data_IF_157077775761
#
_entry.id   IF_157077775761
#
_cell.length_a   1.000
_cell.length_b   1.000
_cell.length_c   1.000
_cell.angle_alpha   90.00
_cell.angle_beta   90.00
_cell.angle_gamma   90.00
#
_symmetry.space_group_name_H-M   'P 1'
#
loop_
_entity.id
_entity.type
_entity.pdbx_description
1 polymer ?
#
# COMPACT_ATOMS: atom_id res chain seq x y z
N UNK A 1 -59.71 33.35 -27.73
CA UNK A 1 -58.50 33.82 -28.83
C UNK A 1 -57.69 33.15 -28.57
N UNK A 2 -56.93 32.55 -29.84
CA UNK A 2 -56.21 32.13 -29.98
C UNK A 2 -54.77 32.52 -30.33
N UNK A 3 -54.35 32.56 -29.85
CA UNK A 3 -52.39 33.18 -30.16
C UNK A 3 -51.28 32.01 -30.19
N UNK A 4 -51.24 31.44 -31.00
CA UNK A 4 -50.24 30.81 -32.01
C UNK A 4 -49.03 31.34 -31.93
N UNK A 5 -47.93 31.17 -31.42
CA UNK A 5 -46.78 32.11 -31.74
C UNK A 5 -45.53 31.06 -32.26
N UNK A 6 -45.50 30.97 -33.43
CA UNK A 6 -44.63 29.91 -34.73
C UNK A 6 -43.12 30.57 -34.89
N UNK A 7 -42.52 29.88 -33.98
CA UNK A 7 -40.86 30.15 -34.18
C UNK A 7 -40.06 29.54 -35.40
N UNK A 8 -39.54 30.21 -36.02
CA UNK A 8 -38.84 29.06 -37.13
C UNK A 8 -37.41 28.45 -36.57
N UNK A 9 -37.66 27.16 -37.20
CA UNK A 9 -36.83 26.41 -36.98
C UNK A 9 -35.10 26.61 -38.07
N UNK A 10 -34.13 27.70 -37.14
CA UNK A 10 -33.02 27.59 -38.11
C UNK A 10 -32.16 26.57 -38.15
N UNK A 11 -32.28 25.44 -39.18
CA UNK A 11 -30.94 24.61 -39.60
C UNK A 11 -29.87 25.15 -39.34
N UNK A 12 -28.90 25.09 -38.91
CA UNK A 12 -27.23 25.37 -38.26
C UNK A 12 -26.81 23.96 -38.78
N UNK A 13 -26.17 24.02 -40.17
CA UNK A 13 -25.13 22.54 -40.01
C UNK A 13 -24.15 23.30 -40.11
N UNK A 14 -23.31 22.76 -39.18
CA UNK A 14 -21.80 22.90 -38.86
C UNK A 14 -21.03 21.59 -39.53
N UNK A 15 -20.34 22.00 -40.42
CA UNK A 15 -19.09 21.20 -41.40
C UNK A 15 -18.26 21.06 -40.33
N UNK A 16 -17.66 19.38 -39.91
CA UNK A 16 -16.88 19.79 -38.84
C UNK A 16 -15.63 19.72 -40.01
N UNK A 17 -14.51 19.67 -40.54
CA UNK A 17 -13.64 19.85 -40.98
C UNK A 17 -12.69 18.54 -40.42
N UNK A 18 -12.26 17.60 -41.18
CA UNK A 18 -11.09 16.62 -40.34
C UNK A 18 -9.78 16.84 -40.85
N UNK A 19 -9.41 17.48 -40.19
CA UNK A 19 -7.72 17.76 -40.15
C UNK A 19 -7.09 16.32 -39.80
N UNK A 20 -6.69 15.38 -40.38
CA UNK A 20 -5.82 14.37 -40.29
C UNK A 20 -4.45 14.82 -40.54
N UNK A 21 -3.97 14.89 -39.34
CA UNK A 21 -2.25 15.18 -38.93
C UNK A 21 -1.45 13.39 -39.16
N UNK A 22 -1.30 13.01 -40.09
CA UNK A 22 0.05 11.89 -40.20
C UNK A 22 1.43 12.41 -39.99
N UNK A 23 1.30 11.76 -38.40
CA UNK A 23 3.19 11.66 -38.19
C UNK A 23 3.84 10.89 -38.47
N UNK A 24 4.71 10.84 -39.37
CA UNK A 24 5.77 10.04 -39.86
C UNK A 24 6.26 9.39 -38.92
N UNK A 25 6.80 8.22 -39.15
CA UNK A 25 7.75 7.35 -38.40
C UNK A 25 9.01 7.84 -38.85
N UNK A 26 9.92 8.16 -38.15
CA UNK A 26 11.63 7.84 -38.76
C UNK A 26 12.05 6.61 -37.78
N UNK A 27 12.63 5.96 -38.41
CA UNK A 27 13.51 4.84 -38.04
C UNK A 27 15.04 5.40 -37.59
N UNK A 28 15.41 5.32 -36.31
CA UNK A 28 16.84 5.46 -36.83
C UNK A 28 17.10 4.37 -35.68
N UNK A 29 17.68 3.48 -36.70
CA UNK A 29 19.09 2.10 -36.54
C UNK A 29 20.51 2.66 -36.28
N UNK A 30 20.54 2.99 -34.90
CA UNK A 30 22.10 2.74 -34.76
C UNK A 30 22.81 1.77 -33.98
N UNK A 31 23.51 1.07 -34.17
CA UNK A 31 24.22 0.01 -33.77
C UNK A 31 25.47 0.76 -32.89
N UNK A 32 25.65 -0.06 -31.32
CA UNK A 32 26.56 1.40 -30.49
C UNK A 32 26.81 -0.16 -29.86
N UNK A 33 27.74 -0.99 -30.38
CA UNK A 33 28.64 -2.10 -28.96
C UNK A 33 29.24 -0.78 -28.09
N UNK A 34 28.89 -1.71 -26.42
CA UNK A 34 29.60 -0.76 -25.36
C UNK A 34 30.02 -1.96 -24.13
N UNK A 35 31.10 -3.24 -24.29
CA UNK A 35 31.09 -3.63 -23.34
C UNK A 35 31.30 -2.72 -21.59
N UNK A 36 30.97 -3.20 -20.75
CA UNK A 36 31.18 -2.95 -20.08
C UNK A 36 31.01 -3.99 -18.93
N UNK A 37 32.59 -4.10 -18.30
CA UNK A 37 32.58 -5.70 -17.56
C UNK A 37 32.27 -5.20 -16.02
N UNK A 38 31.90 -5.68 -15.52
CA UNK A 38 31.77 -5.98 -13.97
C UNK A 38 33.00 -7.33 -13.36
N UNK A 39 33.52 -6.88 -12.86
CA UNK A 39 35.01 -7.14 -12.08
C UNK A 39 34.28 -7.64 -11.01
N UNK A 40 34.08 -9.30 -11.25
CA UNK A 40 33.61 -9.54 -9.53
C UNK A 40 35.54 -10.20 -9.24
N UNK A 41 35.60 -9.92 -8.37
CA UNK A 41 36.89 -10.61 -7.34
C UNK A 41 36.80 -11.86 -6.71
N UNK A 42 37.19 -12.83 -7.36
CA UNK A 42 37.08 -14.07 -6.79
C UNK A 42 38.31 -14.46 -5.92
N UNK A 43 38.00 -15.01 -4.61
CA UNK A 43 39.14 -15.11 -3.77
C UNK A 43 39.76 -16.88 -3.99
N UNK A 44 40.74 -17.11 -4.96
CA UNK A 44 41.28 -18.58 -4.93
C UNK A 44 42.19 -18.88 -4.01
N UNK A 45 42.03 -19.96 -3.36
CA UNK A 45 43.03 -20.53 -2.49
C UNK A 45 44.12 -21.36 -3.33
N UNK A 46 45.42 -21.40 -3.47
CA UNK A 46 46.06 -22.11 -3.55
C UNK A 46 46.99 -22.62 -2.61
N UNK A 47 47.03 -23.96 -2.81
CA UNK A 47 47.62 -25.14 -2.28
C UNK A 47 48.55 -25.83 -3.36
N UNK A 48 50.03 -25.67 -3.12
CA UNK A 48 50.97 -26.47 -3.06
C UNK A 48 51.64 -26.89 -2.25
N UNK A 49 52.10 -28.27 -1.84
CA UNK A 49 52.24 -29.13 -2.87
C UNK A 49 53.89 -29.47 -2.90
N UNK A 50 54.11 -30.43 -1.53
CA UNK A 50 55.30 -30.96 -1.18
C UNK A 50 56.55 -31.23 -2.01
N UNK A 51 57.76 -30.63 -2.01
CA UNK A 51 58.69 -31.44 -2.68
C UNK A 51 59.78 -31.51 -1.32
N UNK A 52 60.32 -32.81 -1.19
CA UNK A 52 61.53 -33.33 0.00
C UNK A 52 62.82 -33.12 -1.00
N UNK A 53 63.42 -32.77 -0.02
CA UNK A 53 65.14 -33.43 -0.36
C UNK A 53 65.94 -32.46 0.97
N UNK A 54 66.85 -33.52 1.02
CA UNK A 54 67.74 -33.70 2.58
C UNK A 54 69.27 -33.28 1.68
N UNK A 55 70.02 -32.49 2.98
CA UNK A 55 70.93 -32.30 2.62
C UNK A 55 71.63 -31.83 4.33
N UNK A 56 71.95 -32.43 4.85
CA UNK A 56 73.84 -32.56 5.86
C UNK A 56 74.32 -30.81 6.14
N UNK A 57 74.46 -31.28 7.51
CA UNK A 57 75.48 -30.54 8.83
C UNK A 57 76.05 -29.55 7.85
N UNK A 58 76.28 -28.57 9.00
CA UNK A 58 77.33 -27.88 9.17
C UNK A 58 77.10 -26.78 10.48
N UNK A 59 77.25 -27.44 11.60
CA UNK A 59 78.05 -26.69 12.35
C UNK A 59 78.15 -24.97 12.42
N UNK A 60 77.42 -24.42 13.13
CA UNK A 60 78.05 -22.96 13.13
C UNK A 60 77.09 -22.46 14.44
N UNK A 61 78.12 -22.10 15.44
CA UNK A 61 78.04 -21.61 16.36
C UNK A 61 77.69 -20.26 15.77
N UNK A 62 76.59 -19.64 15.92
CA UNK A 62 76.29 -17.73 15.73
C UNK A 62 75.86 -17.57 17.34
N UNK A 63 76.16 -16.94 17.80
CA UNK A 63 76.02 -16.19 18.72
C UNK A 63 74.44 -15.59 18.63
N UNK A 64 73.68 -15.97 19.69
CA UNK A 64 72.40 -15.14 20.08
C UNK A 64 72.68 -13.65 20.59
N UNK A 65 73.17 -12.91 19.75
CA UNK A 65 73.68 -11.50 20.28
C UNK A 65 72.24 -10.42 20.45
N UNK A 66 70.54 -11.46 19.79
CA UNK A 66 69.66 -10.39 19.05
C UNK A 66 69.13 -10.16 20.16
N UNK A 67 68.56 -10.37 21.16
CA UNK A 67 67.67 -10.56 22.44
C UNK A 67 68.16 -9.85 23.67
N UNK A 68 69.52 -9.67 23.90
CA UNK A 68 69.70 -8.81 25.06
C UNK A 68 69.56 -7.14 24.96
N UNK A 69 69.32 -6.86 23.48
CA UNK A 69 69.96 -5.80 23.27
C UNK A 69 68.43 -4.22 24.36
N UNK A 70 67.30 -5.07 25.02
CA UNK A 70 66.38 -4.53 25.93
C UNK A 70 66.51 -4.61 27.13
N UNK A 71 67.08 -5.55 27.57
CA UNK A 71 67.22 -5.71 28.95
C UNK A 71 68.44 -4.99 29.98
N UNK A 72 67.59 -4.39 30.47
CA UNK A 72 68.36 -3.28 31.67
C UNK A 72 68.97 -4.13 32.71
N UNK A 73 70.26 -4.58 32.99
CA UNK A 73 70.14 -5.46 34.34
C UNK A 73 71.03 -4.30 35.19
N UNK A 74 70.16 -3.93 36.27
CA UNK A 74 70.55 -3.20 37.61
C UNK A 74 71.00 -3.78 38.59
N UNK A 75 71.99 -3.59 39.30
CA UNK A 75 72.48 -4.06 40.62
C UNK A 75 71.21 -3.67 41.50
N UNK A 76 71.36 -4.50 43.06
CA UNK A 76 70.31 -4.64 43.54
C UNK A 76 70.65 -3.07 44.20
N UNK A 77 71.78 -2.65 44.61
CA UNK A 77 71.91 -1.09 45.05
C UNK A 77 71.92 -0.28 44.07
N UNK A 78 71.98 -0.14 42.85
CA UNK A 78 71.47 1.12 41.72
C UNK A 78 70.18 0.77 41.64
N UNK A 79 69.47 -0.36 41.48
CA UNK A 79 67.84 -0.53 41.84
C UNK A 79 67.06 0.36 42.97
N UNK A 80 67.72 -0.04 43.88
CA UNK A 80 67.68 1.07 45.61
C UNK A 80 67.88 2.09 45.51
N UNK A 81 69.08 3.07 45.10
CA UNK A 81 69.31 4.17 44.81
C UNK A 81 68.76 5.41 43.79
N UNK A 82 68.26 4.26 42.96
CA UNK A 82 66.99 4.92 41.99
C UNK A 82 65.66 5.09 42.55
N UNK A 83 64.85 5.04 43.81
CA UNK A 83 63.79 4.63 44.54
C UNK A 83 62.34 3.82 43.36
N UNK A 84 63.44 2.95 42.52
CA UNK A 84 62.61 2.59 41.32
C UNK A 84 61.29 1.15 42.22
N UNK A 85 59.77 1.61 41.77
CA UNK A 85 58.95 0.78 42.06
C UNK A 85 58.21 0.20 41.05
N UNK A 86 58.34 -0.86 41.50
CA UNK A 86 57.73 -1.89 40.65
C UNK A 86 56.25 -2.41 41.05
N UNK A 87 55.26 -1.81 40.13
CA UNK A 87 53.63 -2.52 40.61
C UNK A 87 53.37 -3.34 39.33
N UNK A 88 52.35 -3.68 39.41
CA UNK A 88 51.24 -4.32 38.63
C UNK A 88 50.28 -3.36 37.89
N UNK A 89 49.79 -3.10 35.94
CA UNK A 89 49.01 -3.16 36.17
C UNK A 89 47.48 -3.41 36.29
N UNK A 90 46.71 -3.25 37.08
CA UNK A 90 45.27 -3.69 37.31
C UNK A 90 44.56 -3.63 36.12
N UNK A 91 43.85 -4.82 35.90
CA UNK A 91 42.45 -4.54 34.46
C UNK A 91 41.18 -4.12 35.55
N UNK A 92 40.93 -2.72 34.94
CA UNK A 92 40.19 -2.53 35.47
C UNK A 92 39.12 -2.97 34.35
N UNK A 93 37.67 -2.52 34.77
CA UNK A 93 36.85 -2.66 33.81
C UNK A 93 36.42 -0.75 33.59
N UNK A 94 36.32 -0.58 32.21
CA UNK A 94 36.57 0.94 32.05
C UNK A 94 34.58 1.06 32.19
N UNK A 95 33.51 1.37 32.30
CA UNK A 95 32.43 1.96 32.15
C UNK A 95 32.39 3.13 31.32
N UNK A 96 31.84 3.52 30.32
CA UNK A 96 31.76 4.33 30.12
C UNK A 96 29.80 4.42 29.92
N UNK A 97 29.16 5.61 30.10
CA UNK A 97 27.97 5.91 29.84
C UNK A 97 27.72 6.49 28.25
N UNK A 98 27.61 5.84 27.50
CA UNK A 98 27.22 6.20 26.30
C UNK A 98 25.52 7.05 26.06
N UNK A 99 25.45 8.43 25.82
CA UNK A 99 24.11 9.11 25.32
C UNK A 99 24.14 8.64 24.47
N UNK A 100 22.79 8.67 24.01
CA UNK A 100 22.28 8.10 22.86
C UNK A 100 20.85 8.71 22.74
N UNK A 101 20.50 9.50 21.16
CA UNK A 101 18.96 10.10 21.26
C UNK A 101 18.72 9.19 20.23
N UNK A 102 17.33 8.68 20.34
CA UNK A 102 16.66 7.41 19.62
C UNK A 102 15.13 8.33 19.21
N UNK A 103 14.28 7.61 18.52
CA UNK A 103 13.28 7.62 18.37
C UNK A 103 12.01 6.48 18.11
N UNK A 104 11.13 6.33 18.78
CA UNK A 104 9.86 5.04 19.26
C UNK A 104 9.38 5.48 17.73
N UNK A 105 9.16 4.55 17.12
CA UNK A 105 8.21 4.30 15.96
C UNK A 105 7.71 3.10 16.13
N UNK A 106 6.05 3.19 15.98
CA UNK A 106 5.51 2.54 16.06
C UNK A 106 5.56 1.34 14.08
N UNK A 107 5.38 0.00 14.77
CA UNK A 107 5.49 -1.10 13.31
C UNK A 107 4.54 -0.45 12.51
N UNK A 108 4.03 -0.59 11.32
CA UNK A 108 3.55 -0.60 10.33
C UNK A 108 2.17 -1.16 10.65
N UNK A 109 2.23 -2.39 10.64
CA UNK A 109 1.21 -3.58 11.01
C UNK A 109 0.00 -2.52 12.25
N UNK A 110 0.62 -1.72 13.34
CA UNK A 110 0.11 -1.13 13.85
C UNK A 110 -0.58 0.65 13.67
N UNK A 111 0.07 0.96 12.67
CA UNK A 111 -0.90 1.90 12.04
C UNK A 111 -1.95 1.48 10.99
N UNK A 112 -3.00 2.63 10.94
CA UNK A 112 -3.55 2.80 9.83
C UNK A 112 -3.76 4.01 9.52
N UNK A 113 -4.14 4.51 8.11
CA UNK A 113 -4.00 5.39 7.19
C UNK A 113 -6.13 5.23 6.88
N UNK A 114 -6.94 6.47 7.26
CA UNK A 114 -8.13 6.46 6.62
C UNK A 114 -8.25 7.16 6.00
N UNK A 115 -8.58 6.66 4.19
CA UNK A 115 -8.87 7.59 3.61
C UNK A 115 -9.99 7.65 2.78
N UNK A 116 -10.36 8.86 2.06
CA UNK A 116 -11.52 8.74 1.43
C UNK A 116 -11.82 7.96 0.34
N UNK A 117 -12.98 7.27 0.60
CA UNK A 117 -13.37 6.08 -1.08
C UNK A 117 -13.63 6.77 -2.18
N UNK A 118 -14.23 8.23 -2.21
CA UNK A 118 -14.67 8.99 -3.02
C UNK A 118 -14.34 10.13 -2.70
N UNK A 119 -14.60 11.27 -3.85
CA UNK A 119 -14.45 12.94 -3.39
C UNK A 119 -15.86 13.13 -2.60
N UNK A 120 -15.75 14.16 -1.70
CA UNK A 120 -17.20 14.22 -1.45
C UNK A 120 -16.98 15.47 -0.34
N UNK A 121 -17.80 15.85 0.29
CA UNK A 121 -17.98 16.97 1.35
C UNK A 121 -17.93 16.20 2.40
N UNK A 122 -17.10 16.81 3.66
CA UNK A 122 -17.12 16.71 5.18
C UNK A 122 -18.26 16.87 5.90
N UNK A 123 -19.02 16.72 6.09
CA UNK A 123 -20.30 16.61 7.16
C UNK A 123 -20.21 17.55 8.71
N UNK A 124 -19.33 16.32 9.04
CA UNK A 124 -18.85 16.33 10.49
C UNK A 124 -18.15 15.39 10.87
N UNK A 125 -16.99 15.81 11.68
CA UNK A 125 -15.81 14.75 12.40
C UNK A 125 -16.69 14.57 13.79
N UNK A 126 -16.52 13.13 14.30
CA UNK A 126 -17.13 12.79 15.08
C UNK A 126 -16.04 12.08 15.94
N UNK A 127 -14.83 12.32 16.21
CA UNK A 127 -13.53 12.00 16.68
C UNK A 127 -12.25 13.45 17.10
N UNK A 128 -11.47 13.46 18.10
CA UNK A 128 -10.56 14.24 17.90
C UNK A 128 -9.48 13.67 18.40
N UNK A 129 -8.56 14.10 18.22
CA UNK A 129 -6.68 13.73 18.21
C UNK A 129 -7.08 12.63 19.92
N UNK A 130 -6.14 11.97 19.91
CA UNK A 130 -6.29 11.08 21.38
C UNK A 130 -7.47 10.22 21.50
N UNK A 131 -8.32 10.63 20.79
CA UNK A 131 -9.47 9.75 21.85
C UNK A 131 -9.39 8.32 20.73
N UNK A 132 -9.91 7.36 22.08
CA UNK A 132 -9.90 5.77 21.56
C UNK A 132 -10.93 5.33 20.60
N UNK A 133 -10.85 4.61 20.08
CA UNK A 133 -11.62 4.37 18.51
C UNK A 133 -11.38 2.52 18.42
N UNK A 134 -12.49 1.80 18.49
CA UNK A 134 -12.74 0.86 17.72
C UNK A 134 -12.74 0.63 16.76
N UNK A 135 -12.51 -0.97 16.32
CA UNK A 135 -13.21 -1.25 14.68
C UNK A 135 -14.41 -0.71 14.58
N UNK A 136 -14.90 -0.68 13.10
CA UNK A 136 -15.96 -0.09 12.37
C UNK A 136 -16.47 0.66 13.43
N UNK A 137 -15.67 1.79 14.17
CA UNK A 137 -16.57 3.09 14.90
C UNK A 137 -16.62 4.06 13.75
N UNK A 138 -17.71 5.33 13.80
CA UNK A 138 -17.54 6.08 13.31
C UNK A 138 -16.80 7.27 13.35
N UNK A 139 -16.57 7.51 12.61
CA UNK A 139 -15.00 8.91 12.47
C UNK A 139 -15.85 10.21 12.01
N UNK A 140 -16.62 9.70 10.76
CA UNK A 140 -16.85 11.05 9.82
C UNK A 140 -18.02 10.62 9.09
N UNK A 141 -18.75 11.72 8.42
CA UNK A 141 -19.86 11.79 7.84
C UNK A 141 -19.23 12.33 6.64
N UNK A 142 -19.21 11.66 5.51
CA UNK A 142 -19.51 12.30 4.22
C UNK A 142 -20.26 12.33 3.59
N UNK A 143 -20.16 13.29 2.55
CA UNK A 143 -21.86 13.63 1.73
C UNK A 143 -21.63 13.91 -0.18
N UNK A 144 -21.91 13.07 -0.80
CA UNK A 144 -21.62 13.61 -3.06
C UNK A 144 -22.84 13.35 -2.60
N UNK A 145 -23.52 14.18 -4.50
CA UNK A 145 -24.55 13.70 -5.04
C UNK A 145 -24.90 12.60 -5.51
N UNK A 146 -23.66 11.81 -6.04
CA UNK A 146 -23.83 10.63 -6.50
C UNK A 146 -23.87 9.51 -6.11
N UNK A 147 -23.79 9.91 -4.44
CA UNK A 147 -24.71 8.90 -3.22
C UNK A 147 -25.98 8.24 -3.83
N UNK A 148 -26.75 9.36 -3.69
CA UNK A 148 -27.76 9.10 -4.13
C UNK A 148 -28.30 8.68 -5.79
N UNK A 149 -27.40 8.92 -6.56
CA UNK A 149 -27.21 8.20 -7.96
C UNK A 149 -27.24 6.53 -8.13
N UNK A 150 -26.01 6.48 -7.33
CA UNK A 150 -26.07 5.17 -7.14
C UNK A 150 -26.99 3.74 -6.20
N UNK A 151 -27.49 4.95 -5.61
CA UNK A 151 -28.36 4.07 -4.50
C UNK A 151 -30.16 4.21 -5.62
N UNK A 152 -30.12 4.97 -6.17
CA UNK A 152 -31.40 5.16 -7.30
C UNK A 152 -31.07 4.50 -8.37
N UNK A 153 -29.95 3.89 -8.97
CA UNK A 153 -29.84 2.91 -9.98
C UNK A 153 -29.56 1.32 -9.53
N UNK A 154 -29.08 1.09 -8.29
CA UNK A 154 -29.44 -0.03 -7.50
C UNK A 154 -30.42 -0.40 -7.42
N UNK A 155 -31.58 0.27 -7.00
CA UNK A 155 -33.16 0.41 -6.51
C UNK A 155 -33.89 -0.40 -8.04
N UNK A 156 -33.75 0.39 -9.08
CA UNK A 156 -34.16 -0.14 -10.79
C UNK A 156 -33.47 -1.30 -10.62
N UNK A 157 -32.26 -1.54 -11.07
CA UNK A 157 -31.73 -2.71 -11.02
C UNK A 157 -31.89 -3.88 -10.43
N UNK A 158 -32.01 -3.83 -9.33
CA UNK A 158 -32.36 -4.69 -8.50
C UNK A 158 -34.03 -5.11 -8.38
N UNK A 159 -34.95 -4.22 -8.59
CA UNK A 159 -36.82 -4.31 -8.93
C UNK A 159 -36.44 -5.03 -10.29
N UNK A 160 -35.16 -4.86 -11.50
CA UNK A 160 -35.22 -5.34 -13.23
C UNK A 160 -34.78 -6.79 -12.51
N UNK A 161 -33.86 -7.06 -11.54
CA UNK A 161 -33.66 -8.19 -11.65
C UNK A 161 -34.70 -9.34 -10.29
N UNK A 162 -35.48 -9.12 -9.93
CA UNK A 162 -36.41 -9.09 -9.00
C UNK A 162 -37.93 -9.75 -10.92
N UNK A 163 -38.01 -9.17 -11.69
CA UNK A 163 -38.68 -9.69 -12.19
C UNK A 163 -38.69 -10.36 -13.51
N UNK A 164 -37.41 -10.03 -13.83
CA UNK A 164 -36.66 -11.52 -14.83
C UNK A 164 -36.33 -12.47 -13.84
N UNK A 165 -36.07 -12.70 -12.77
CA UNK A 165 -35.78 -13.84 -12.06
C UNK A 165 -37.26 -14.93 -11.71
N UNK A 166 -38.47 -13.90 -11.47
CA UNK A 166 -39.86 -14.68 -11.85
C UNK A 166 -40.26 -14.96 -13.33
N UNK A 167 -39.81 -14.31 -14.31
CA UNK A 167 -39.63 -14.66 -15.82
C UNK A 167 -39.53 -15.66 -16.13
N UNK A 168 -38.04 -15.85 -15.73
CA UNK A 168 -37.20 -16.98 -16.27
C UNK A 168 -37.78 -18.15 -15.81
N UNK A 169 -38.08 -18.84 -14.09
CA UNK A 169 -38.62 -19.08 -14.07
C UNK A 169 -40.15 -20.01 -14.07
N UNK A 170 -40.56 -18.46 -14.73
CA UNK A 170 -42.07 -19.28 -15.60
C UNK A 170 -41.36 -19.98 -16.62
N UNK A 171 -40.67 -18.71 -17.98
CA UNK A 171 -40.03 -19.68 -19.28
C UNK A 171 -39.68 -21.05 -18.88
N UNK A 172 -38.70 -21.29 -17.76
CA UNK A 172 -38.08 -22.43 -17.56
C UNK A 172 -39.32 -23.39 -17.44
N UNK A 173 -40.08 -23.32 -16.75
CA UNK A 173 -41.32 -24.64 -16.61
C UNK A 173 -41.72 -24.64 -17.68
N UNK A 174 -42.69 -23.30 -18.72
CA UNK A 174 -42.83 -23.97 -19.87
C UNK A 174 -42.39 -24.48 -21.03
N UNK A 175 -40.92 -25.00 -20.99
CA UNK A 175 -39.80 -25.11 -21.51
C UNK A 175 -39.69 -26.41 -21.48
N UNK A 176 -39.45 -26.56 -20.06
CA UNK A 176 -39.69 -28.30 -19.38
C UNK A 176 -41.05 -28.84 -19.75
N UNK A 177 -42.27 -27.81 -20.20
CA UNK A 177 -43.07 -29.21 -19.97
C UNK A 177 -43.14 -29.10 -21.11
N UNK A 178 -42.13 -29.00 -22.36
CA UNK A 178 -42.59 -28.82 -23.68
C UNK A 178 -43.38 -27.81 -24.42
N UNK A 179 -43.84 -26.67 -24.13
CA UNK A 179 -44.89 -26.00 -24.55
C UNK A 179 -44.45 -24.16 -24.99
N UNK A 180 -42.99 -24.33 -24.49
CA UNK A 180 -42.64 -22.91 -24.67
C UNK A 180 -41.50 -23.34 -25.36
N UNK A 181 -40.92 -21.46 -25.86
CA UNK A 181 -39.71 -22.02 -26.82
C UNK A 181 -38.58 -21.53 -26.00
N UNK A 182 -37.69 -22.94 -26.73
CA UNK A 182 -36.17 -22.71 -26.22
C UNK A 182 -35.77 -21.43 -26.43
N UNK A 183 -35.77 -20.54 -27.45
CA UNK A 183 -34.92 -19.45 -27.94
C UNK A 183 -35.30 -18.53 -26.66
N UNK A 184 -37.18 -17.81 -26.21
CA UNK A 184 -37.67 -17.04 -25.22
C UNK A 184 -37.05 -17.44 -23.97
N UNK A 185 -36.72 -18.99 -23.68
CA UNK A 185 -35.93 -19.34 -21.94
C UNK A 185 -34.68 -19.18 -21.65
N UNK A 186 -34.01 -19.10 -23.37
CA UNK A 186 -32.37 -18.80 -23.06
C UNK A 186 -32.19 -17.32 -23.41
N UNK A 187 -32.93 -16.44 -24.36
CA UNK A 187 -33.09 -14.83 -24.02
C UNK A 187 -33.21 -14.45 -22.34
N UNK A 188 -34.58 -15.33 -21.99
CA UNK A 188 -35.17 -14.62 -20.87
C UNK A 188 -33.60 -15.29 -19.72
N UNK A 189 -32.79 -16.07 -19.78
CA UNK A 189 -31.71 -16.83 -19.30
C UNK A 189 -31.09 -15.74 -19.12
N UNK A 190 -30.73 -15.28 -20.16
CA UNK A 190 -29.19 -14.48 -20.03
C UNK A 190 -29.56 -13.25 -20.11
N UNK A 191 -30.57 -12.27 -19.97
CA UNK A 191 -31.20 -11.23 -19.38
C UNK A 191 -30.66 -11.46 -17.95
N UNK A 192 -31.46 -12.32 -17.56
CA UNK A 192 -31.14 -12.27 -16.10
C UNK A 192 -30.26 -12.43 -15.43
N UNK A 193 -29.14 -13.55 -16.15
CA UNK A 193 -28.01 -13.43 -15.82
C UNK A 193 -27.35 -12.02 -15.83
N UNK A 194 -27.65 -11.26 -16.66
CA UNK A 194 -26.82 -9.76 -16.90
C UNK A 194 -27.17 -9.00 -15.98
N UNK A 195 -28.41 -8.88 -15.96
CA UNK A 195 -29.29 -8.06 -14.32
C UNK A 195 -28.73 -8.60 -12.98
N UNK A 196 -29.10 -9.49 -13.04
CA UNK A 196 -27.83 -10.20 -11.72
C UNK A 196 -26.56 -9.64 -11.56
N UNK A 197 -25.94 -9.62 -12.68
CA UNK A 197 -24.40 -9.43 -12.37
C UNK A 197 -24.37 -7.81 -11.99
N UNK A 198 -24.88 -7.17 -13.01
CA UNK A 198 -25.15 -5.63 -12.53
C UNK A 198 -26.29 -4.95 -11.23
N UNK A 199 -26.60 -6.02 -10.62
CA UNK A 199 -27.63 -5.54 -8.94
C UNK A 199 -25.97 -6.13 -8.24
N UNK A 200 -25.20 -6.95 -8.75
CA UNK A 200 -24.50 -7.68 -7.58
C UNK A 200 -23.25 -6.54 -7.76
N UNK A 201 -22.58 -6.23 -8.88
CA UNK A 201 -21.81 -5.36 -8.64
C UNK A 201 -22.22 -3.71 -8.41
N UNK A 202 -23.44 -3.01 -8.30
CA UNK A 202 -24.07 -2.22 -7.65
C UNK A 202 -24.26 -2.32 -6.09
N UNK A 203 -24.43 -3.59 -5.68
CA UNK A 203 -24.28 -3.91 -4.12
C UNK A 203 -22.91 -3.84 -4.07
N UNK A 204 -21.97 -4.58 -4.15
CA UNK A 204 -20.70 -4.29 -3.51
C UNK A 204 -20.30 -2.81 -3.79
N UNK A 205 -20.58 -1.97 -4.39
CA UNK A 205 -20.18 -0.67 -4.60
C UNK A 205 -20.62 0.45 -2.98
N UNK A 206 -22.33 -0.14 -2.96
CA UNK A 206 -22.91 0.05 -2.04
C UNK A 206 -22.05 0.09 -0.79
N UNK A 207 -21.36 -1.66 -0.52
CA UNK A 207 -21.07 -2.20 0.98
C UNK A 207 -19.61 -1.71 0.83
N UNK A 208 -19.15 -1.16 -0.64
CA UNK A 208 -17.76 -0.49 0.08
C UNK A 208 -17.16 0.84 0.19
N UNK A 209 -18.99 1.40 0.63
CA UNK A 209 -19.31 2.73 0.67
C UNK A 209 -19.86 2.80 2.45
N UNK A 210 -19.58 1.18 2.95
CA UNK A 210 -20.66 1.27 4.22
C UNK A 210 -21.59 1.13 4.22
N UNK A 211 -22.59 1.15 3.16
CA UNK A 211 -24.16 1.31 3.01
C UNK A 211 -25.12 0.71 3.00
N UNK A 212 -25.95 0.45 4.21
CA UNK A 212 -26.85 -0.35 4.76
C UNK A 212 -27.64 -0.91 2.54
N UNK A 213 -27.58 -2.07 2.27
CA UNK A 213 -28.04 -2.31 1.15
C UNK A 213 -29.84 -2.99 1.41
N UNK A 214 -29.93 -3.14 2.84
CA UNK A 214 -31.26 -3.59 2.55
C UNK A 214 -32.43 -2.12 2.75
N UNK A 215 -32.18 -1.58 3.65
CA UNK A 215 -32.04 -0.39 3.46
C UNK A 215 -32.51 0.47 2.11
N UNK A 216 -31.79 0.49 1.76
CA UNK A 216 -32.01 1.04 -0.01
C UNK A 216 -32.67 0.20 -1.07
N UNK A 217 -33.11 -0.92 -0.51
CA UNK A 217 -34.13 -2.11 -1.26
C UNK A 217 -35.55 -1.30 -1.35
N UNK A 218 -35.45 -1.33 0.51
CA UNK A 218 -36.26 -0.65 0.52
C UNK A 218 -36.76 0.83 0.37
N UNK A 219 -36.29 1.53 -0.37
CA UNK A 219 -36.32 3.04 -0.91
C UNK A 219 -35.83 3.88 0.48
N UNK A 220 -35.40 4.04 1.19
CA UNK A 220 -34.85 4.66 2.21
C UNK A 220 -33.19 5.00 1.76
N UNK A 221 -33.09 6.32 1.55
CA UNK A 221 -32.13 6.91 0.54
C UNK A 221 -31.25 7.11 1.51
N UNK A 222 -29.70 6.97 1.99
CA UNK A 222 -28.93 7.86 2.75
C UNK A 222 -28.34 8.71 2.16
N UNK A 223 -28.11 10.19 2.43
CA UNK A 223 -27.35 10.80 1.81
C UNK A 223 -25.81 10.91 2.63
N UNK A 224 -25.37 10.41 3.82
CA UNK A 224 -24.59 10.53 4.22
C UNK A 224 -23.59 9.51 4.50
N UNK A 225 -22.57 9.30 4.17
CA UNK A 225 -21.73 8.10 4.07
C UNK A 225 -20.79 8.06 5.44
N UNK A 226 -21.08 6.80 6.12
CA UNK A 226 -20.05 6.75 7.07
C UNK A 226 -18.65 6.64 7.01
N UNK A 227 -17.54 7.21 7.86
CA UNK A 227 -16.13 7.04 7.38
C UNK A 227 -15.89 5.99 8.90
N UNK A 228 -15.64 4.94 8.45
CA UNK A 228 -14.80 4.04 9.59
C UNK A 228 -13.57 3.89 10.15
N UNK A 229 -13.58 3.41 11.43
CA UNK A 229 -11.74 3.02 11.64
C UNK A 229 -11.80 1.50 11.10
N UNK A 230 -10.85 1.25 10.59
CA UNK A 230 -10.24 -0.48 10.16
C UNK A 230 -10.02 -1.04 11.35
N UNK A 231 -9.25 -0.39 12.64
CA UNK A 231 -8.41 -1.24 13.64
C UNK A 231 -9.18 -0.92 15.18
N UNK A 232 -8.88 -1.12 15.80
CA UNK A 232 -9.16 -0.72 17.08
C UNK A 232 -7.30 -0.31 17.33
N UNK A 233 -7.89 1.18 18.19
CA UNK A 233 -6.43 1.86 18.45
C UNK A 233 -6.93 3.33 18.87
N UNK A 234 -5.90 4.48 18.64
CA UNK A 234 -6.12 6.00 19.02
C UNK A 234 -5.93 6.48 18.08
N UNK A 235 -6.99 7.52 17.52
CA UNK A 235 -6.66 8.60 16.73
C UNK A 235 -5.40 9.18 16.84
N UNK A 236 -4.69 9.17 15.80
CA UNK A 236 -3.06 9.72 15.74
C UNK A 236 -3.08 11.49 15.53
N UNK A 237 -3.74 11.53 14.28
CA UNK A 237 -3.79 12.62 13.55
C UNK A 237 -5.18 12.73 12.52
N UNK A 238 -5.94 13.95 13.12
CA UNK A 238 -7.17 14.35 12.11
C UNK A 238 -7.11 15.68 10.97
N UNK A 239 -7.01 14.95 10.23
CA UNK A 239 -6.59 15.90 8.80
C UNK A 239 -7.95 16.27 8.18
N UNK A 240 -9.23 16.55 8.50
CA UNK A 240 -10.18 16.82 7.93
C UNK A 240 -10.28 17.97 8.70
N UNK A 241 -11.43 19.21 8.23
CA UNK A 241 -12.02 19.67 8.65
C UNK A 241 -13.16 19.81 8.07
N UNK A 242 -14.44 20.22 9.11
CA UNK A 242 -15.96 20.11 8.86
C UNK A 242 -16.35 20.98 7.29
N UNK A 243 -17.34 20.88 6.37
CA UNK A 243 -17.51 21.68 5.58
C UNK A 243 -16.09 21.56 4.32
N UNK A 244 -14.99 20.68 4.25
CA UNK A 244 -14.03 20.43 3.32
C UNK A 244 -14.44 19.66 2.48
N UNK A 245 -14.26 20.00 1.01
CA UNK A 245 -14.31 18.64 0.24
C UNK A 245 -12.65 18.31 0.23
N UNK A 246 -13.14 16.64 -0.18
CA UNK A 246 -12.04 16.11 -0.04
C UNK A 246 -11.67 15.26 -1.24
N UNK A 247 -10.38 15.02 -2.05
CA UNK A 247 -10.44 13.97 -3.28
C UNK A 247 -9.95 12.58 -2.81
N UNK A 248 -10.81 11.55 -3.49
CA UNK A 248 -10.64 10.57 -3.84
C UNK A 248 -9.05 10.03 -3.03
N UNK A 249 -8.70 8.88 -2.31
CA UNK A 249 -7.81 8.98 -1.64
C UNK A 249 -7.17 9.67 -0.67
N UNK A 250 -7.57 10.76 -0.32
CA UNK A 250 -6.74 11.55 0.16
C UNK A 250 -6.97 11.25 1.91
N UNK A 251 -6.06 11.17 2.38
CA UNK A 251 -5.54 10.72 3.64
C UNK A 251 -6.60 11.63 4.95
N UNK A 252 -7.26 11.04 5.58
CA UNK A 252 -8.68 11.86 6.54
C UNK A 252 -8.29 11.40 8.39
N UNK A 253 -7.84 10.63 8.51
CA UNK A 253 -7.28 10.54 9.92
C UNK A 253 -6.11 9.38 9.88
N UNK A 254 -5.21 9.54 10.88
CA UNK A 254 -4.04 8.72 11.56
C UNK A 254 -4.24 7.63 12.46
N UNK A 255 -4.85 6.20 12.65
CA UNK A 255 -5.34 5.31 14.12
C UNK A 255 -3.80 4.72 14.09
N UNK A 256 -3.88 4.68 15.39
CA UNK A 256 -2.71 3.77 15.92
C UNK A 256 -2.71 3.19 17.02
N UNK A 257 -2.75 1.94 16.48
CA UNK A 257 -2.64 0.61 18.09
C UNK A 257 -1.67 0.68 18.85
N UNK A 258 -1.95 1.28 20.18
CA UNK A 258 -0.74 0.74 21.03
C UNK A 258 -1.27 0.12 21.94
N UNK A 259 -1.92 -1.02 21.99
CA UNK A 259 -2.48 -2.29 22.80
C UNK A 259 -1.28 -3.27 22.77
N UNK A 260 -0.64 -3.69 23.66
CA UNK A 260 0.60 -4.73 23.58
C UNK A 260 0.04 -5.69 24.62
#
# INVERSE_FOLDING_TARGET
>A
MKKYILFPFTLVLIAILLTSCTSKSADNSNLGDGKNQASQKGNAKKEHGHDEHPHEDSANKGHNDAEEMNAVHLSTQKFNSLNIKVDTIPIRALSGVVNVNGRLELFPQHKAIVTAILGANVIDSKVIEGEKVKKSQVLAYLSHPNLTNLQIAYIKVYNQMQFLEKEYVRQKRLYDEGIGSGKTYQQTQADYQTIKGEAKGLETQLKQLNIEVRKVRDGNIVQYVPVVSPIDGYIEKVLIQTGQFIDPQAPMFGVINNDY
#
